data_IF_131903854575
#
_entry.id   IF_131903854575
#
_cell.length_a   1.000
_cell.length_b   1.000
_cell.length_c   1.000
_cell.angle_alpha   90.00
_cell.angle_beta   90.00
_cell.angle_gamma   90.00
#
_symmetry.space_group_name_H-M   'P 1'
#
loop_
_entity.id
_entity.type
_entity.pdbx_description
1 polymer ?
#
# COMPACT_ATOMS: atom_id res chain seq x y z
N UNK A 1 -39.97 26.17 -34.82
CA UNK A 1 -40.93 24.91 -34.86
C UNK A 1 -39.69 23.82 -34.48
N UNK A 2 -39.52 23.94 -33.22
CA UNK A 2 -38.66 22.94 -32.42
C UNK A 2 -38.71 21.93 -32.04
N UNK A 3 -38.84 20.92 -32.65
CA UNK A 3 -39.22 19.21 -32.35
C UNK A 3 -37.93 18.54 -31.52
N UNK A 4 -38.53 18.00 -30.07
CA UNK A 4 -38.09 17.51 -28.92
C UNK A 4 -36.60 16.65 -28.97
N UNK A 5 -35.90 16.72 -28.36
CA UNK A 5 -34.48 15.55 -28.08
C UNK A 5 -35.34 14.38 -27.53
N UNK A 6 -34.33 13.47 -27.61
CA UNK A 6 -35.09 11.92 -27.30
C UNK A 6 -34.69 11.70 -25.95
N UNK A 7 -35.29 11.31 -25.01
CA UNK A 7 -34.79 10.80 -24.01
C UNK A 7 -33.35 9.77 -23.82
N UNK A 8 -33.39 9.05 -24.99
CA UNK A 8 -32.28 7.54 -24.66
C UNK A 8 -30.63 8.05 -24.76
N UNK A 9 -30.71 9.37 -25.32
CA UNK A 9 -29.35 9.81 -25.46
C UNK A 9 -28.39 10.04 -23.67
N UNK A 10 -29.54 10.35 -22.91
CA UNK A 10 -28.90 10.59 -21.83
C UNK A 10 -28.47 9.52 -20.80
N UNK A 11 -29.38 8.29 -21.26
CA UNK A 11 -28.83 6.55 -20.67
C UNK A 11 -27.56 6.20 -21.17
N UNK A 12 -27.16 6.78 -22.16
CA UNK A 12 -25.55 6.20 -22.90
C UNK A 12 -24.62 6.70 -22.45
N UNK A 13 -24.47 8.23 -21.47
CA UNK A 13 -23.48 8.78 -20.98
C UNK A 13 -23.37 8.49 -19.89
N UNK A 14 -24.66 8.06 -19.02
CA UNK A 14 -24.41 7.18 -17.59
C UNK A 14 -23.97 5.99 -18.01
N UNK A 15 -24.06 5.10 -18.16
CA UNK A 15 -23.59 3.93 -18.72
C UNK A 15 -22.29 4.14 -19.23
N UNK A 16 -21.75 5.33 -20.22
CA UNK A 16 -20.70 5.17 -20.64
C UNK A 16 -19.77 5.85 -18.88
N UNK A 17 -20.30 6.73 -18.55
CA UNK A 17 -19.60 6.87 -17.06
C UNK A 17 -19.29 5.79 -16.33
N UNK A 18 -20.20 5.33 -15.95
CA UNK A 18 -20.64 3.64 -15.14
C UNK A 18 -19.31 2.87 -15.18
N UNK A 19 -19.35 2.75 -16.46
CA UNK A 19 -18.06 1.04 -17.10
C UNK A 19 -16.95 1.98 -16.64
N UNK A 20 -16.54 3.40 -16.77
CA UNK A 20 -15.28 4.39 -16.85
C UNK A 20 -14.71 3.65 -15.11
N UNK A 21 -15.99 3.99 -14.36
CA UNK A 21 -16.22 4.32 -13.09
C UNK A 21 -15.70 2.86 -12.02
N UNK A 22 -16.38 1.82 -13.05
CA UNK A 22 -16.22 1.03 -12.35
C UNK A 22 -14.69 0.07 -12.77
N UNK A 23 -14.16 0.48 -14.17
CA UNK A 23 -12.87 -0.13 -14.72
C UNK A 23 -11.65 0.55 -13.47
N UNK A 24 -11.90 2.33 -13.21
CA UNK A 24 -11.17 2.70 -12.29
C UNK A 24 -11.06 1.75 -10.63
N UNK A 25 -12.53 1.73 -10.51
CA UNK A 25 -12.64 0.93 -8.88
C UNK A 25 -11.79 -0.09 -8.85
N UNK A 26 -12.08 -0.97 -10.20
CA UNK A 26 -11.32 -2.37 -10.16
C UNK A 26 -10.14 -2.18 -9.93
N UNK A 27 -8.92 -1.71 -10.79
CA UNK A 27 -7.39 -1.10 -10.87
C UNK A 27 -7.77 -0.80 -9.86
N UNK A 28 -8.10 0.24 -9.05
CA UNK A 28 -7.86 0.20 -7.48
C UNK A 28 -8.16 -0.56 -6.35
N UNK A 29 -9.01 -1.67 -6.78
CA UNK A 29 -8.54 -2.55 -5.62
C UNK A 29 -8.43 -3.74 -5.60
N UNK A 30 -7.59 -3.69 -7.17
CA UNK A 30 -6.41 -4.79 -7.58
C UNK A 30 -5.26 -4.12 -6.85
N UNK A 31 -5.04 -3.18 -6.81
CA UNK A 31 -3.93 -2.13 -5.95
C UNK A 31 -3.80 -2.36 -4.63
N UNK A 32 -5.01 -2.06 -4.21
CA UNK A 32 -5.37 -2.46 -2.39
C UNK A 32 -4.74 -3.44 -2.26
N UNK A 33 -5.34 -4.54 -3.14
CA UNK A 33 -5.54 -6.55 -2.48
C UNK A 33 -3.76 -6.33 -2.25
N UNK A 34 -3.31 -5.76 -3.23
CA UNK A 34 -1.67 -6.16 -3.62
C UNK A 34 -0.85 -5.42 -2.34
N UNK A 35 -1.52 -4.65 -1.81
CA UNK A 35 -0.94 -3.64 -0.87
C UNK A 35 -0.57 -4.38 0.24
N UNK A 36 -2.03 -5.00 0.82
CA UNK A 36 -2.88 -5.71 1.63
C UNK A 36 -1.74 -7.03 2.27
N UNK A 37 -1.47 -7.91 0.61
CA UNK A 37 -0.50 -8.99 0.64
C UNK A 37 0.65 -8.75 1.36
N UNK A 38 1.23 -7.76 0.76
CA UNK A 38 2.56 -7.23 1.29
C UNK A 38 2.62 -6.97 2.49
N UNK A 39 1.61 -6.30 2.89
CA UNK A 39 1.80 -5.94 4.57
C UNK A 39 1.41 -7.23 5.10
N UNK A 40 1.15 -8.24 5.06
CA UNK A 40 0.33 -9.30 5.45
C UNK A 40 1.67 -10.06 5.62
N UNK A 41 2.35 -10.42 4.51
CA UNK A 41 3.57 -11.35 4.14
C UNK A 41 4.62 -10.86 4.87
N UNK A 42 4.89 -9.33 5.28
CA UNK A 42 6.03 -8.66 6.02
C UNK A 42 5.76 -8.45 7.49
N UNK A 43 4.33 -8.77 8.06
CA UNK A 43 3.92 -9.24 9.39
C UNK A 43 3.79 -10.71 9.59
N UNK A 44 4.11 -11.36 8.51
CA UNK A 44 3.93 -12.95 9.10
C UNK A 44 5.39 -13.35 8.75
N UNK A 45 6.02 -12.58 8.45
CA UNK A 45 7.60 -12.98 8.26
C UNK A 45 8.02 -12.90 9.90
N UNK A 46 8.46 -14.58 10.46
CA UNK A 46 8.53 -14.21 11.93
C UNK A 46 10.38 -14.41 12.27
N UNK A 47 10.64 -13.93 13.63
CA UNK A 47 11.54 -13.87 13.63
C UNK A 47 12.74 -14.83 13.42
N UNK A 48 14.22 -14.46 13.09
CA UNK A 48 15.10 -15.46 12.42
C UNK A 48 14.99 -16.70 13.27
N UNK A 49 14.46 -18.21 13.20
CA UNK A 49 14.86 -18.71 13.70
C UNK A 49 16.47 -19.10 13.71
N UNK A 50 16.86 -19.58 14.95
CA UNK A 50 17.98 -19.83 14.91
C UNK A 50 18.30 -21.31 14.37
N UNK A 51 18.98 -21.81 13.34
CA UNK A 51 19.42 -22.56 12.56
C UNK A 51 18.43 -23.02 11.48
N UNK A 52 17.02 -22.37 10.87
CA UNK A 52 16.48 -22.02 9.91
C UNK A 52 17.41 -22.27 8.69
N UNK A 53 17.69 -22.17 7.74
CA UNK A 53 17.65 -22.30 6.49
C UNK A 53 17.12 -20.58 5.70
N UNK A 54 17.98 -19.51 5.50
CA UNK A 54 16.98 -18.86 5.07
C UNK A 54 15.94 -18.50 3.98
N UNK A 55 14.91 -19.12 4.36
CA UNK A 55 13.84 -19.10 3.05
C UNK A 55 14.26 -17.73 2.28
N UNK A 56 14.04 -18.06 0.85
CA UNK A 56 14.39 -17.09 -0.23
C UNK A 56 13.53 -16.40 0.47
N UNK A 57 14.04 -14.61 0.98
CA UNK A 57 13.12 -13.78 1.43
C UNK A 57 12.45 -13.33 0.17
N UNK A 58 10.99 -12.38 1.04
CA UNK A 58 10.15 -12.62 0.47
C UNK A 58 9.52 -12.35 -1.27
N UNK A 59 9.78 -13.22 -2.26
CA UNK A 59 8.93 -12.88 -3.41
C UNK A 59 8.99 -11.87 -3.83
N UNK A 60 9.34 -10.10 -3.41
CA UNK A 60 8.18 -9.20 -3.66
C UNK A 60 7.56 -9.71 -5.13
N UNK A 61 6.31 -9.59 -4.80
CA UNK A 61 5.62 -9.67 -6.15
C UNK A 61 5.45 -8.82 -6.73
N UNK A 62 5.94 -9.09 -8.55
CA UNK A 62 6.29 -7.64 -8.95
C UNK A 62 5.37 -6.70 -8.85
N UNK A 63 5.03 -5.56 -8.09
CA UNK A 63 3.63 -5.30 -8.33
C UNK A 63 4.44 -4.19 -9.81
N UNK A 64 2.97 -4.06 -9.91
CA UNK A 64 2.70 -3.42 -11.49
C UNK A 64 3.47 -1.87 -10.71
N UNK A 65 4.72 -1.94 -11.71
CA UNK A 65 5.68 -0.53 -11.07
C UNK A 65 5.42 0.81 -11.35
N UNK A 66 4.20 1.34 -11.09
CA UNK A 66 2.82 1.97 -11.30
C UNK A 66 2.55 3.25 -9.86
N UNK A 67 2.68 2.84 -9.42
CA UNK A 67 2.48 3.56 -7.71
C UNK A 67 3.35 4.29 -7.04
N UNK A 68 4.70 3.80 -6.93
CA UNK A 68 5.78 4.57 -6.50
C UNK A 68 5.84 5.87 -6.65
N UNK A 69 5.47 5.67 -8.52
CA UNK A 69 5.95 7.02 -9.36
C UNK A 69 4.76 7.86 -9.13
N UNK A 70 4.74 9.19 -8.61
CA UNK A 70 3.85 10.08 -8.72
C UNK A 70 2.53 9.94 -8.68
N UNK A 71 1.56 8.73 -8.11
CA UNK A 71 0.19 8.99 -8.36
C UNK A 71 -0.67 9.79 -8.69
N UNK A 72 -1.42 9.74 -9.85
CA UNK A 72 -1.93 10.86 -11.09
C UNK A 72 -3.46 10.57 -10.70
N UNK A 73 -4.69 11.12 -10.14
CA UNK A 73 -5.48 10.91 -9.72
C UNK A 73 -6.27 11.00 -11.28
N UNK A 74 -6.99 9.87 -11.32
CA UNK A 74 -7.62 9.74 -13.15
C UNK A 74 -9.29 10.59 -13.24
N UNK A 75 -8.91 10.89 -14.11
CA UNK A 75 -9.48 12.48 -14.96
C UNK A 75 -10.38 12.03 -15.80
N UNK A 76 -11.73 12.80 -15.81
CA UNK A 76 -12.57 12.87 -17.17
C UNK A 76 -13.47 11.60 -17.17
N UNK A 77 -13.86 10.93 -16.09
CA UNK A 77 -14.66 9.81 -15.39
C UNK A 77 -16.18 10.79 -15.21
N UNK A 78 -16.65 12.18 -15.15
CA UNK A 78 -17.71 11.95 -15.09
C UNK A 78 -18.36 11.82 -13.91
N UNK A 79 -19.29 12.60 -13.05
CA UNK A 79 -19.91 11.96 -11.80
C UNK A 79 -19.93 10.68 -11.69
N UNK A 80 -19.75 10.67 -10.00
CA UNK A 80 -19.63 9.26 -9.63
C UNK A 80 -21.26 8.83 -9.84
N UNK A 81 -21.46 7.44 -10.20
CA UNK A 81 -23.36 6.87 -10.31
C UNK A 81 -22.99 6.38 -8.93
N UNK A 82 -24.19 6.60 -8.08
CA UNK A 82 -24.87 6.83 -6.81
C UNK A 82 -24.90 4.92 -6.59
N UNK A 83 -25.47 3.96 -7.92
CA UNK A 83 -25.47 2.67 -7.41
C UNK A 83 -23.70 2.17 -6.94
N UNK A 84 -22.20 3.34 -7.85
CA UNK A 84 -21.13 2.72 -7.39
C UNK A 84 -20.80 3.61 -5.74
N UNK A 85 -21.74 4.68 -5.32
CA UNK A 85 -21.21 5.69 -4.13
C UNK A 85 -20.70 4.49 -3.01
N UNK A 86 -21.38 3.48 -2.77
CA UNK A 86 -20.55 2.49 -1.27
C UNK A 86 -19.84 1.83 -1.69
N UNK A 87 -19.55 1.58 -3.02
CA UNK A 87 -18.57 0.36 -3.13
C UNK A 87 -17.65 1.62 -3.52
N UNK A 88 -17.07 2.77 -4.14
CA UNK A 88 -16.02 3.45 -3.48
C UNK A 88 -15.63 4.16 -2.31
N UNK A 89 -16.74 4.38 -1.58
CA UNK A 89 -16.65 5.08 -0.06
C UNK A 89 -15.59 3.46 0.58
N UNK A 90 -16.21 2.15 0.39
CA UNK A 90 -15.61 1.06 1.24
C UNK A 90 -14.05 0.94 0.61
N UNK A 91 -13.99 0.95 -0.41
CA UNK A 91 -12.67 0.97 -1.04
C UNK A 91 -11.51 2.37 -0.82
N UNK A 92 -12.34 3.53 -0.65
CA UNK A 92 -11.65 4.69 0.67
C UNK A 92 -11.01 4.36 1.75
N UNK A 93 -12.17 3.59 2.23
CA UNK A 93 -11.88 3.13 3.84
C UNK A 93 -10.64 2.31 4.15
N UNK A 94 -10.87 1.20 2.78
CA UNK A 94 -9.59 0.28 3.01
C UNK A 94 -8.04 0.77 2.19
N UNK A 95 -8.42 1.77 1.74
CA UNK A 95 -7.19 2.62 1.40
C UNK A 95 -6.67 3.31 2.73
N UNK A 96 -7.06 4.08 3.53
CA UNK A 96 -7.19 5.14 4.44
C UNK A 96 -6.43 4.03 5.71
N UNK A 97 -7.16 2.69 5.83
CA UNK A 97 -6.29 1.65 6.87
C UNK A 97 -5.48 1.14 6.67
N UNK A 98 -5.13 0.87 4.70
CA UNK A 98 -3.59 0.45 4.48
C UNK A 98 -2.19 1.53 4.45
N UNK A 99 -3.06 2.49 4.38
CA UNK A 99 -1.92 3.82 4.45
C UNK A 99 -1.53 4.16 6.09
N UNK A 100 -2.27 3.56 7.29
CA UNK A 100 -1.91 3.61 8.32
C UNK A 100 -1.12 2.85 8.47
N UNK A 101 -1.68 1.41 8.62
CA UNK A 101 -0.77 -0.08 8.10
C UNK A 101 0.36 0.42 7.78
N UNK A 102 0.63 0.62 6.55
CA UNK A 102 2.24 0.98 6.16
C UNK A 102 2.77 1.83 7.12
N UNK A 103 2.36 3.62 7.61
CA UNK A 103 2.99 4.46 8.21
C UNK A 103 3.34 3.67 9.90
N UNK A 104 2.68 2.61 10.24
CA UNK A 104 2.83 2.06 11.78
C UNK A 104 4.25 0.97 11.21
N UNK A 105 3.97 0.37 10.48
CA UNK A 105 5.28 -0.32 10.12
C UNK A 105 6.46 0.30 9.27
N UNK A 106 6.22 0.92 8.93
CA UNK A 106 7.81 2.07 8.19
C UNK A 106 8.32 2.82 10.07
N UNK A 107 7.19 3.48 10.71
CA UNK A 107 7.52 3.38 12.20
C UNK A 107 8.04 2.73 13.02
N UNK A 108 7.93 1.43 12.75
CA UNK A 108 8.44 -0.15 13.49
C UNK A 108 9.98 -0.05 12.93
N UNK A 109 10.05 -0.41 11.82
CA UNK A 109 11.12 -0.71 11.25
C UNK A 109 12.09 0.60 11.52
N UNK A 110 12.19 2.36 11.67
CA UNK A 110 13.03 3.02 11.92
C UNK A 110 13.47 2.48 13.43
N UNK A 111 12.55 2.29 14.39
CA UNK A 111 12.88 1.78 15.63
C UNK A 111 13.78 1.36 16.22
N UNK A 112 13.70 -0.32 15.13
CA UNK A 112 14.29 -1.25 15.29
C UNK A 112 15.66 -1.12 14.60
N UNK A 113 15.86 -0.16 13.69
CA UNK A 113 17.05 0.23 13.17
C UNK A 113 17.99 0.80 14.05
N UNK A 114 17.52 1.79 14.60
CA UNK A 114 18.25 2.51 15.28
C UNK A 114 18.19 1.82 16.71
N UNK A 115 17.47 0.74 17.31
CA UNK A 115 18.07 -0.03 17.99
C UNK A 115 19.20 -1.23 17.86
N UNK A 116 19.17 -1.38 16.78
CA UNK A 116 20.17 -2.60 15.92
C UNK A 116 21.42 -1.78 16.18
N UNK A 117 21.23 -0.60 15.45
CA UNK A 117 22.85 0.33 15.31
C UNK A 117 23.32 0.75 16.90
N UNK A 118 22.54 1.06 17.61
CA UNK A 118 22.72 1.18 19.14
C UNK A 118 23.58 -0.23 19.79
N UNK A 119 23.01 -1.36 19.15
CA UNK A 119 23.83 -2.40 19.80
C UNK A 119 25.02 -2.95 19.49
N UNK A 120 25.41 -2.49 18.08
CA UNK A 120 26.69 -2.68 17.50
C UNK A 120 27.45 -1.32 17.35
N UNK A 121 26.97 -0.60 18.38
CA UNK A 121 27.89 0.49 18.57
C UNK A 121 28.89 0.12 20.07
N UNK A 122 28.18 -0.50 20.58
CA UNK A 122 27.97 -1.52 22.13
C UNK A 122 29.30 -2.10 21.77
N UNK A 123 29.08 -3.39 20.98
CA UNK A 123 29.95 -3.96 20.76
C UNK A 123 30.95 -3.77 20.10
N UNK A 124 31.43 -2.67 19.35
CA UNK A 124 32.21 -2.26 18.88
C UNK A 124 33.31 -1.51 20.47
N UNK A 125 32.87 -0.99 21.51
CA UNK A 125 33.44 -0.86 22.48
C UNK A 125 33.73 -2.13 23.19
N UNK A 126 35.11 -2.66 22.99
CA UNK A 126 35.75 -3.60 23.44
C UNK A 126 35.92 -2.81 24.82
N UNK A 127 35.93 -2.98 26.20
CA UNK A 127 36.93 -2.42 27.38
C UNK A 127 37.90 -2.72 27.52
N UNK A 128 38.91 -2.39 26.81
CA UNK A 128 40.16 -2.01 27.45
C UNK A 128 40.73 -2.01 28.77
N UNK A 129 41.22 -2.87 29.58
CA UNK A 129 41.81 -2.94 30.98
C UNK A 129 43.07 -2.61 30.90
N UNK A 130 43.64 -1.64 31.50
CA UNK A 130 44.63 -0.98 31.78
C UNK A 130 45.22 -1.25 32.94
N UNK A 131 45.69 -2.34 33.02
CA UNK A 131 46.73 -3.15 34.19
C UNK A 131 47.51 -1.75 34.84
N UNK A 132 47.06 -1.36 35.88
CA UNK A 132 48.04 0.12 36.44
C UNK A 132 48.94 -1.09 37.53
N UNK A 133 49.99 -1.59 37.36
CA UNK A 133 51.20 -2.54 38.07
C UNK A 133 51.94 -1.02 38.79
N UNK A 134 51.94 -1.22 39.99
CA UNK A 134 52.84 -0.27 41.35
C UNK A 134 53.75 -1.05 41.69
#
# INVERSE_FOLDING_TARGET
MAAPGSPADGGGVEDLWRQRWEAVLGELETDVETAERILAEAHAAPAVVPGGTPSAGPAVPTVHQGASASWVPPTGLGPVPASLQVRARALLDRQLDVARRTAESIASGRRHAAAADAMRVRSAAVPVYIDSET
#
